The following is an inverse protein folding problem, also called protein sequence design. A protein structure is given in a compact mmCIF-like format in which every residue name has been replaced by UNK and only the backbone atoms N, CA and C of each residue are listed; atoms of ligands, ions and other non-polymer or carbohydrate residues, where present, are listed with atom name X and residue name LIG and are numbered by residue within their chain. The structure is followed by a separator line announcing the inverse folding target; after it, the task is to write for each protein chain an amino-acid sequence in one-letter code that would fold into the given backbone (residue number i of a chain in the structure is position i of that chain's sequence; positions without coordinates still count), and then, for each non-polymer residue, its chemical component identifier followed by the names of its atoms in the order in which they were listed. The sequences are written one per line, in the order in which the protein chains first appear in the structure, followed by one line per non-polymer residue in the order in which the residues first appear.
data_IF_889541548626
#
_entry.id   IF_889541548626
#
_cell.length_a   1.000
_cell.length_b   1.000
_cell.length_c   1.000
_cell.angle_alpha   90.00
_cell.angle_beta   90.00
_cell.angle_gamma   90.00
#
_symmetry.space_group_name_H-M   'P 1'
#
loop_
_entity.id
_entity.type
_entity.pdbx_description
1 polymer ?
#
# COMPACT_ATOMS: atom_id res chain seq x y z
N UNK A 1 13.82 -10.86 -1.41
CA UNK A 1 15.32 -10.51 -0.89
C UNK A 1 15.19 -10.56 0.49
N UNK A 2 16.00 -10.73 1.37
CA UNK A 2 16.00 -10.39 2.66
C UNK A 2 16.55 -9.71 3.10
N UNK A 3 16.58 -8.88 4.43
CA UNK A 3 16.97 -8.11 4.66
C UNK A 3 16.72 -7.50 6.83
N UNK A 4 17.29 -7.23 7.68
CA UNK A 4 17.42 -7.01 8.48
C UNK A 4 16.82 -5.33 8.94
N UNK A 5 15.44 -4.97 9.40
CA UNK A 5 15.15 -3.61 9.82
C UNK A 5 16.19 -2.40 10.60
N UNK A 6 17.07 -1.91 10.05
CA UNK A 6 17.96 -0.98 10.40
C UNK A 6 17.10 -0.08 11.74
N UNK A 7 16.49 0.53 11.53
CA UNK A 7 15.21 1.50 11.97
C UNK A 7 13.78 1.35 11.52
N UNK A 8 13.07 1.74 12.19
CA UNK A 8 11.49 2.14 12.11
C UNK A 8 10.77 2.53 12.22
N UNK A 9 10.35 3.98 12.21
CA UNK A 9 9.63 4.96 12.66
C UNK A 9 8.13 4.89 12.76
N UNK A 10 7.24 3.48 13.57
CA UNK A 10 5.78 4.17 13.90
C UNK A 10 5.03 4.86 13.33
N UNK A 11 5.36 5.80 13.73
CA UNK A 11 4.53 7.08 14.28
C UNK A 11 4.66 8.10 12.24
N UNK A 12 5.64 8.21 11.94
CA UNK A 12 6.43 8.58 10.91
C UNK A 12 5.89 8.14 9.75
N UNK A 13 5.95 6.27 9.43
CA UNK A 13 5.65 5.39 9.05
C UNK A 13 6.10 5.31 7.94
N UNK A 14 7.60 5.75 8.30
CA UNK A 14 8.94 5.32 7.05
C UNK A 14 10.02 4.59 8.03
N UNK A 15 11.22 3.98 7.24
CA UNK A 15 11.97 3.19 7.79
C UNK A 15 13.35 2.83 6.46
N UNK A 16 14.29 1.83 6.87
CA UNK A 16 15.56 1.47 5.97
C UNK A 16 15.42 0.05 6.92
N UNK A 17 15.83 -0.51 5.99
CA UNK A 17 16.44 -2.32 5.85
C UNK A 17 17.56 -1.95 5.25
N UNK A 18 18.59 -2.69 6.10
CA UNK A 18 19.55 -3.48 4.95
C UNK A 18 19.40 -4.76 4.62
N UNK A 19 19.82 -4.79 3.16
CA UNK A 19 19.67 -5.66 2.67
C UNK A 19 20.80 -6.67 3.10
N UNK A 20 20.78 -8.45 2.51
CA UNK A 20 21.68 -9.05 2.69
C UNK A 20 23.52 -8.62 1.41
N UNK A 21 23.08 -8.12 0.51
CA UNK A 21 23.89 -6.80 -0.31
C UNK A 21 24.59 -5.92 -0.08
N UNK A 22 24.15 -5.77 1.12
CA UNK A 22 24.93 -4.29 1.96
C UNK A 22 23.68 -2.58 1.88
N UNK A 23 23.51 -2.90 0.96
CA UNK A 23 22.17 -1.85 0.30
C UNK A 23 21.35 -1.52 1.24
N UNK A 24 21.14 -0.05 2.14
CA UNK A 24 19.95 0.35 2.57
C UNK A 24 18.75 0.72 2.15
N UNK A 25 17.58 -0.47 1.51
CA UNK A 25 16.64 0.29 1.34
C UNK A 25 15.97 0.75 2.05
N UNK A 26 14.49 1.76 1.25
CA UNK A 26 13.59 2.57 2.01
C UNK A 26 12.42 1.86 2.05
N UNK A 27 11.85 2.11 3.30
CA UNK A 27 10.40 1.21 2.96
C UNK A 27 9.44 2.21 3.93
N UNK A 28 8.42 2.23 3.30
CA UNK A 28 6.99 3.14 3.58
C UNK A 28 6.18 2.64 4.03
N UNK A 29 4.94 2.93 5.23
CA UNK A 29 4.02 2.33 5.32
C UNK A 29 2.75 1.48 4.10
N UNK A 30 2.98 2.79 3.07
CA UNK A 30 2.30 1.74 2.33
C UNK A 30 2.80 0.37 1.61
N UNK A 31 4.38 -0.43 1.71
CA UNK A 31 4.40 -1.33 1.06
C UNK A 31 4.35 -2.41 2.02
N UNK A 32 3.99 -1.91 3.30
CA UNK A 32 3.46 -2.88 4.14
C UNK A 32 1.97 -3.27 4.53
N UNK A 33 1.48 -4.51 4.76
CA UNK A 33 0.15 -4.74 4.59
C UNK A 33 -0.84 -4.38 5.57
N UNK A 34 -1.98 -4.57 5.97
CA UNK A 34 -3.13 -3.37 6.19
C UNK A 34 -2.68 -4.15 7.38
N UNK A 35 -2.41 -2.90 8.95
CA UNK A 35 -2.29 -3.54 10.24
C UNK A 35 -0.55 -4.04 10.81
N UNK A 36 0.15 -4.47 9.71
CA UNK A 36 1.47 -4.98 9.82
C UNK A 36 2.33 -3.34 10.20
N UNK A 37 3.21 -3.72 11.49
CA UNK A 37 4.09 -2.65 11.77
C UNK A 37 5.29 -3.71 12.12
N UNK A 38 6.41 -2.89 11.04
CA UNK A 38 8.15 -3.37 11.66
C UNK A 38 8.73 -2.36 12.78
N UNK A 39 9.15 -3.45 13.64
CA UNK A 39 10.39 -3.20 14.68
C UNK A 39 11.79 -3.25 14.14
N UNK A 40 12.50 -2.65 15.26
CA UNK A 40 13.92 -2.98 14.78
C UNK A 40 14.58 -4.11 14.88
N UNK A 41 15.67 -4.15 14.06
CA UNK A 41 16.14 -5.60 14.01
C UNK A 41 15.31 -6.69 13.71
N UNK A 42 14.04 -6.46 13.33
CA UNK A 42 13.49 -7.39 12.23
C UNK A 42 13.83 -8.14 11.46
N UNK A 43 14.07 -9.48 10.72
CA UNK A 43 14.05 -10.01 9.98
C UNK A 43 12.52 -10.29 8.49
N UNK A 44 13.06 -9.34 7.51
CA UNK A 44 12.10 -9.07 6.93
C UNK A 44 12.28 -9.62 5.26
N UNK A 45 11.72 -10.39 4.30
CA UNK A 45 11.19 -10.10 2.60
C UNK A 45 10.96 -9.38 2.41
N UNK A 46 11.43 -8.73 1.30
CA UNK A 46 10.87 -7.13 0.29
C UNK A 46 11.46 -7.55 -0.87
N UNK A 47 10.67 -6.76 -1.94
CA UNK A 47 11.19 -6.74 -3.34
C UNK A 47 12.02 -5.63 -3.47
N UNK A 48 12.90 -5.56 -3.53
CA UNK A 48 14.18 -4.30 -3.88
C UNK A 48 13.14 -3.28 -5.32
N UNK A 49 13.22 -2.47 -5.56
CA UNK A 49 12.37 -1.47 -6.53
C UNK A 49 13.16 -0.32 -6.29
N UNK A 50 13.01 0.50 -7.62
CA UNK A 50 13.49 1.99 -7.66
C UNK A 50 12.63 2.68 -7.51
N UNK A 51 12.84 4.13 -6.25
CA UNK A 51 11.91 5.15 -6.32
C UNK A 51 12.62 6.10 -6.51
N UNK A 52 11.46 7.05 -6.14
CA UNK A 52 12.00 8.73 -6.33
C UNK A 52 13.16 9.36 -5.58
N UNK A 53 13.45 8.30 -4.77
CA UNK A 53 14.80 9.09 -3.41
C UNK A 53 15.66 7.60 -3.38
N UNK A 54 16.08 6.64 -4.36
CA UNK A 54 16.85 5.45 -3.96
C UNK A 54 15.84 3.90 -4.21
N UNK A 55 16.76 3.37 -3.88
CA UNK A 55 15.85 2.17 -3.57
C UNK A 55 15.13 1.64 -2.54
N UNK A 56 14.07 1.40 -3.08
CA UNK A 56 13.07 1.15 -2.05
C UNK A 56 12.47 -0.41 -1.65
N UNK A 57 11.89 -0.50 -0.86
CA UNK A 57 11.28 -2.10 -0.50
C UNK A 57 10.18 -2.19 -0.72
N UNK A 58 9.24 -2.94 -1.44
CA UNK A 58 7.94 -3.37 -2.01
C UNK A 58 7.70 -4.48 -1.23
N UNK A 59 6.46 -4.96 -1.49
CA UNK A 59 5.76 -6.06 -1.25
C UNK A 59 6.68 -6.90 0.30
N UNK A 60 6.75 -6.29 1.34
CA UNK A 60 7.54 -6.23 2.82
C UNK A 60 6.61 -7.06 3.65
N UNK A 61 6.87 -8.43 3.86
CA UNK A 61 6.48 -9.45 4.78
C UNK A 61 7.74 -10.05 5.77
N UNK A 62 7.13 -10.17 7.09
CA UNK A 62 7.65 -10.31 8.10
C UNK A 62 8.18 -11.78 8.15
N UNK A 63 9.33 -11.92 8.33
CA UNK A 63 9.92 -13.07 8.16
C UNK A 63 10.14 -13.69 9.99
N UNK A 64 11.18 -13.09 10.82
CA UNK A 64 10.89 -13.20 12.23
C UNK A 64 10.61 -11.80 12.47
N UNK A 65 9.92 -12.05 13.70
CA UNK A 65 10.18 -10.68 14.79
C UNK A 65 10.77 -11.28 15.77
N UNK A 66 11.89 -9.67 16.15
CA UNK A 66 13.09 -10.09 17.22
C UNK A 66 11.65 -9.59 18.50
N UNK A 67 11.76 -10.80 19.22
CA UNK A 67 11.00 -11.02 20.56
C UNK A 67 9.48 -10.63 20.27
N UNK A 68 8.39 -11.62 20.10
CA UNK A 68 7.25 -12.05 20.53
C UNK A 68 7.38 -12.13 22.13
N UNK A 69 7.20 -11.17 23.07
CA UNK A 69 6.94 -11.11 24.63
C UNK A 69 6.03 -9.44 25.03
N UNK A 70 5.10 -9.64 24.72
CA UNK A 70 4.14 -8.69 25.34
C UNK A 70 3.89 -7.68 24.16
N UNK A 71 2.90 -7.55 23.18
CA UNK A 71 1.58 -6.65 22.92
C UNK A 71 0.53 -7.62 22.10
N UNK A 72 -0.33 -8.41 22.92
CA UNK A 72 -1.29 -8.95 22.73
C UNK A 72 -2.11 -7.84 21.93
N UNK A 73 -3.53 -8.30 21.08
CA UNK A 73 -4.43 -7.43 20.71
C UNK A 73 -3.97 -6.65 19.40
N UNK A 74 -4.23 -7.11 18.28
CA UNK A 74 -4.84 -6.83 17.39
C UNK A 74 -5.31 -7.58 16.11
N UNK A 75 -6.09 -8.58 16.14
CA UNK A 75 -6.60 -9.13 15.03
C UNK A 75 -8.05 -9.74 15.53
N UNK A 76 -9.00 -8.72 14.65
CA UNK A 76 -9.31 -9.74 13.39
C UNK A 76 -9.31 -9.23 12.28
N UNK A 77 -8.74 -10.28 11.42
CA UNK A 77 -9.86 -10.20 10.27
C UNK A 77 -11.29 -10.45 9.97
N UNK A 78 -12.15 -9.61 10.15
CA UNK A 78 -13.43 -10.41 9.27
C UNK A 78 -13.74 -9.77 8.29
N UNK A 79 -13.03 -10.95 6.90
CA UNK A 79 -13.84 -11.54 5.86
C UNK A 79 -15.17 -12.05 6.31
N UNK A 80 -15.90 -11.35 5.74
CA UNK A 80 -17.83 -12.57 6.05
C UNK A 80 -19.00 -11.16 5.24
N UNK A 81 -19.00 -11.91 4.34
CA UNK A 81 -20.08 -11.51 3.22
C UNK A 81 -21.70 -11.93 3.92
N UNK A 82 -22.75 -11.16 3.74
CA UNK A 82 -24.40 -11.38 3.73
C UNK A 82 -24.74 -10.69 4.61
N UNK A 83 -26.00 -10.14 4.63
CA UNK A 83 -27.20 -10.11 3.59
C UNK A 83 -28.50 -9.17 4.22
N UNK A 84 -28.94 -8.62 3.49
CA UNK A 84 -30.47 -8.10 3.75
C UNK A 84 -31.03 -7.33 4.62
N UNK A 85 -31.99 -6.43 4.76
CA UNK A 85 -32.76 -6.27 3.71
C UNK A 85 -33.75 -4.71 4.56
N UNK A 86 -33.59 -3.82 3.55
CA UNK A 86 -35.24 -2.81 3.92
C UNK A 86 -35.81 -2.21 4.87
N UNK A 87 -35.90 -0.84 4.32
CA UNK A 87 -37.08 -0.31 4.53
C UNK A 87 -37.44 1.40 4.32
N UNK A 88 -37.27 2.24 3.33
CA UNK A 88 -38.03 3.14 3.20
C UNK A 88 -37.94 4.62 4.00
N UNK A 89 -38.05 5.55 3.36
CA UNK A 89 -38.99 5.96 2.46
C UNK A 89 -39.01 7.60 2.00
N UNK A 90 -38.76 8.11 1.20
CA UNK A 90 -38.88 9.64 0.51
C UNK A 90 -38.32 10.74 1.15
N UNK A 91 -38.17 11.12 -0.66
CA UNK A 91 -38.18 12.19 -0.76
C UNK A 91 -37.32 12.98 -2.44
N UNK A 92 -38.12 12.48 -3.54
CA UNK A 92 -38.99 13.70 -4.08
C UNK A 92 -37.96 14.79 -5.03
N UNK A 93 -38.55 14.81 -6.42
CA UNK A 93 -38.23 15.62 -7.30
C UNK A 93 -36.96 16.31 -7.72
N UNK A 94 -36.19 15.45 -8.87
CA UNK A 94 -36.58 16.67 -10.26
C UNK A 94 -35.68 17.80 -10.74
N UNK A 95 -34.61 17.65 -11.71
CA UNK A 95 -34.51 17.87 -13.12
C UNK A 95 -33.33 18.01 -12.93
N UNK A 96 -32.84 17.85 -14.30
CA UNK A 96 -33.04 17.92 -15.72
C UNK A 96 -32.36 17.62 -16.72
N UNK A 97 -32.50 17.30 -18.34
CA UNK A 97 -31.66 17.55 -19.19
C UNK A 97 -30.37 16.96 -19.24
N UNK A 98 -29.85 15.89 -20.29
CA UNK A 98 -29.33 16.26 -21.73
C UNK A 98 -27.79 16.82 -21.98
N UNK A 99 -26.77 16.23 -22.37
CA UNK A 99 -26.99 16.03 -24.02
C UNK A 99 -25.07 14.98 -23.94
N UNK A 100 -25.28 14.15 -24.96
CA UNK A 100 -25.02 14.39 -26.33
C UNK A 100 -23.56 13.71 -26.46
N UNK A 101 -23.11 12.82 -27.31
CA UNK A 101 -22.06 12.58 -27.36
C UNK A 101 -20.95 13.17 -28.35
N UNK A 102 -19.53 13.77 -28.31
CA UNK A 102 -18.46 14.35 -29.24
C UNK A 102 -17.53 13.24 -28.93
N UNK A 103 -16.71 12.11 -29.39
CA UNK A 103 -16.37 12.47 -31.17
C UNK A 103 -14.61 12.43 -31.29
N UNK A 104 -13.58 12.00 -31.76
CA UNK A 104 -12.70 11.41 -31.81
C UNK A 104 -11.89 12.79 -31.95
N UNK A 105 -10.14 13.26 -31.80
CA UNK A 105 -9.34 12.80 -32.69
C UNK A 105 -7.83 12.30 -32.59
N UNK A 106 -7.70 11.80 -33.12
CA UNK A 106 -5.99 10.97 -33.19
C UNK A 106 -5.58 12.33 -34.00
N UNK A 107 -5.05 13.21 -33.47
CA UNK A 107 -3.87 13.97 -34.59
C UNK A 107 -2.39 13.41 -34.49
N UNK A 108 -1.96 12.28 -35.77
CA UNK A 108 -0.73 12.21 -35.77
C UNK A 108 0.11 13.69 -36.63
N UNK A 109 1.13 13.85 -35.66
CA UNK A 109 2.19 14.98 -37.02
C UNK A 109 3.26 13.87 -36.43
N UNK A 110 3.55 13.26 -37.95
CA UNK A 110 4.86 12.59 -38.41
C UNK A 110 5.58 13.99 -39.14
N UNK A 111 6.73 14.57 -39.72
CA UNK A 111 7.82 13.78 -39.97
C UNK A 111 7.64 14.63 -41.05
N UNK A 112 9.42 15.10 -41.27
CA UNK A 112 9.85 15.47 -42.62
C UNK A 112 9.50 16.97 -43.43
N UNK A 113 10.09 17.69 -43.89
CA UNK A 113 11.26 18.06 -44.29
C UNK A 113 11.99 19.76 -44.29
#
# INVERSE_FOLDING_TARGET
MNGTVKFYNRKKGFGFISGEDGNDYFVHFTALPRGLSLRDNDKVSFDPAEGDRGLKAENVQLLQKASEQGDSEQAPAEEEASTEESSSDEDSSEESSEEAAEDEEETSEDSEE
#
